data_IF_528194546889
#
_entry.id   IF_528194546889
#
_cell.length_a   1.000
_cell.length_b   1.000
_cell.length_c   1.000
_cell.angle_alpha   90.00
_cell.angle_beta   90.00
_cell.angle_gamma   90.00
#
_symmetry.space_group_name_H-M   'P 1'
#
loop_
_entity.id
_entity.type
_entity.pdbx_description
1 polymer ?
#
# COMPACT_ATOMS: atom_id res chain seq x y z
N UNK A 1 10.63 8.79 11.66
CA UNK A 1 9.99 7.79 10.83
C UNK A 1 10.88 6.94 9.93
N UNK A 2 10.27 6.21 9.46
CA UNK A 2 10.70 5.20 8.53
C UNK A 2 11.45 5.86 7.80
N UNK A 3 12.93 4.93 7.12
CA UNK A 3 13.58 5.57 5.98
C UNK A 3 13.22 4.07 4.86
N UNK A 4 13.41 5.06 3.31
CA UNK A 4 13.37 4.11 2.50
C UNK A 4 14.43 3.17 2.29
N UNK A 5 13.87 1.37 2.13
CA UNK A 5 15.12 0.31 2.09
C UNK A 5 14.84 0.28 0.76
N UNK A 6 15.24 0.45 -0.38
CA UNK A 6 15.28 0.02 -1.93
C UNK A 6 15.64 -1.42 -2.35
N UNK A 7 14.91 -1.86 -3.12
CA UNK A 7 15.92 -2.82 -3.84
C UNK A 7 16.92 -2.99 -4.62
N UNK A 8 17.95 -4.03 -5.10
CA UNK A 8 18.79 -4.21 -5.38
C UNK A 8 18.87 -3.65 -7.10
N UNK A 9 19.49 -2.71 -7.58
CA UNK A 9 19.72 -2.13 -9.14
C UNK A 9 18.56 -0.89 -9.10
N UNK A 10 17.59 -0.81 -8.04
CA UNK A 10 17.26 0.53 -7.98
C UNK A 10 17.98 1.96 -7.40
N UNK A 11 17.87 2.93 -9.02
CA UNK A 11 18.14 3.86 -8.30
C UNK A 11 17.90 4.83 -7.23
N UNK A 12 18.05 4.78 -6.22
CA UNK A 12 17.92 5.75 -5.07
C UNK A 12 17.59 7.32 -5.34
N UNK A 13 18.45 7.64 -6.21
CA UNK A 13 18.43 9.03 -6.17
C UNK A 13 17.39 9.88 -7.28
N UNK A 14 16.90 9.19 -8.26
CA UNK A 14 15.96 9.69 -8.98
C UNK A 14 14.92 8.88 -9.07
N UNK A 15 14.46 8.06 -7.90
CA UNK A 15 13.13 7.74 -7.59
C UNK A 15 12.66 8.47 -6.23
N UNK A 16 14.13 8.87 -5.47
CA UNK A 16 12.99 9.72 -4.29
C UNK A 16 12.22 11.02 -4.30
N UNK A 17 12.42 11.39 -4.88
CA UNK A 17 11.53 12.98 -5.03
C UNK A 17 10.74 12.35 -5.36
N UNK A 18 10.24 11.22 -6.13
CA UNK A 18 8.75 10.93 -6.60
C UNK A 18 8.04 9.82 -5.56
N UNK A 19 9.09 8.81 -5.03
CA UNK A 19 8.75 8.26 -3.49
C UNK A 19 8.33 9.79 -2.78
N UNK A 20 8.78 10.78 -2.36
CA UNK A 20 8.60 11.87 -1.23
C UNK A 20 7.23 12.55 -1.45
N UNK A 21 6.82 12.49 -2.75
CA UNK A 21 5.54 13.21 -3.24
C UNK A 21 4.49 12.42 -2.85
N UNK A 22 4.57 11.13 -2.84
CA UNK A 22 3.15 10.26 -2.29
C UNK A 22 3.39 9.83 -0.49
N UNK A 23 4.30 10.54 0.20
CA UNK A 23 4.44 10.41 1.29
C UNK A 23 3.18 11.25 2.48
N UNK A 24 2.81 10.63 3.69
CA UNK A 24 2.17 11.11 4.50
C UNK A 24 2.89 12.95 5.04
N UNK A 25 4.20 12.62 4.84
CA UNK A 25 5.55 13.38 5.30
C UNK A 25 5.30 14.23 4.64
N UNK A 26 5.37 14.85 3.39
CA UNK A 26 5.39 15.51 2.45
C UNK A 26 3.85 16.02 1.56
N UNK A 27 2.76 15.78 2.53
CA UNK A 27 1.48 15.95 1.95
C UNK A 27 1.07 15.06 1.08
N UNK A 28 1.61 13.73 1.00
CA UNK A 28 0.82 12.96 0.60
C UNK A 28 0.03 11.87 1.30
N UNK A 29 0.06 10.64 0.99
CA UNK A 29 -1.23 9.86 1.71
C UNK A 29 -0.53 8.35 1.60
N UNK A 30 0.98 7.55 1.24
CA UNK A 30 1.09 6.62 1.40
C UNK A 30 2.12 6.52 2.99
N UNK A 31 2.46 5.55 3.61
CA UNK A 31 3.48 5.43 4.13
C UNK A 31 4.10 4.10 4.16
N UNK A 32 5.94 4.44 4.91
CA UNK A 32 6.60 3.43 4.48
C UNK A 32 6.00 2.32 5.69
N UNK A 33 6.75 1.27 5.34
CA UNK A 33 6.44 0.07 6.90
C UNK A 33 7.47 0.03 7.94
N UNK A 34 7.60 -0.53 8.87
CA UNK A 34 8.61 -0.20 9.81
C UNK A 34 9.96 -0.17 9.08
N UNK A 35 10.00 -1.39 8.57
CA UNK A 35 11.05 -1.81 7.75
C UNK A 35 11.91 -0.63 6.51
N UNK A 36 10.43 0.14 5.88
CA UNK A 36 11.05 1.10 4.93
C UNK A 36 11.16 0.14 3.01
N UNK A 37 10.86 -1.05 3.00
CA UNK A 37 11.07 -2.04 2.32
C UNK A 37 9.83 -2.04 1.23
N UNK A 38 8.75 -1.21 2.02
CA UNK A 38 7.47 -1.02 1.13
C UNK A 38 6.29 0.22 1.37
N UNK A 39 5.76 0.74 0.36
CA UNK A 39 4.54 1.31 0.50
C UNK A 39 3.46 0.59 0.70
N UNK A 40 2.45 1.26 1.75
CA UNK A 40 1.41 1.18 2.07
C UNK A 40 -0.11 2.06 2.28
N UNK A 41 -0.85 1.98 2.12
CA UNK A 41 -2.33 2.86 2.07
C UNK A 41 -3.37 2.13 2.56
N UNK A 42 -4.31 3.46 3.18
CA UNK A 42 -5.62 2.78 2.65
C UNK A 42 -6.81 3.50 1.70
N UNK A 43 -7.55 2.72 1.22
CA UNK A 43 -8.41 3.31 0.34
C UNK A 43 -9.48 3.56 0.69
N UNK A 44 -10.97 4.57 1.02
CA UNK A 44 -12.44 4.13 0.94
C UNK A 44 -12.91 4.67 -0.17
N UNK A 45 -14.11 4.06 -0.54
CA UNK A 45 -14.65 4.23 -1.38
C UNK A 45 -16.42 4.69 -0.72
N UNK A 46 -17.59 5.67 -1.91
CA UNK A 46 -18.40 5.49 -1.18
C UNK A 46 -19.87 4.48 -1.28
N UNK A 47 -19.65 3.50 -2.79
CA UNK A 47 -20.76 2.42 -2.88
C UNK A 47 -19.80 2.13 -3.43
N UNK A 48 -20.48 0.94 -3.74
CA UNK A 48 -19.88 -0.74 -4.31
C UNK A 48 -21.37 -1.07 -5.19
N UNK A 49 -22.52 -0.04 -5.69
CA UNK A 49 -23.57 -0.92 -6.23
C UNK A 49 -22.85 -0.94 -7.59
N UNK A 50 -23.43 -1.80 -8.80
CA UNK A 50 -24.90 -1.95 -8.71
C UNK A 50 -25.65 -2.80 -8.38
N UNK A 51 -24.76 -3.91 -7.89
CA UNK A 51 -25.34 -5.85 -7.41
C UNK A 51 -25.15 -6.15 -6.59
N UNK A 52 -25.22 -5.50 -4.96
CA UNK A 52 -25.13 -6.28 -3.82
C UNK A 52 -25.80 -5.46 -2.63
N UNK A 53 -26.13 -4.66 -3.35
CA UNK A 53 -27.13 -4.38 -1.55
C UNK A 53 -28.03 -5.41 -0.75
N UNK A 54 -27.91 -6.45 -0.64
CA UNK A 54 -28.19 -7.37 0.17
C UNK A 54 -27.34 -7.62 1.63
N UNK A 55 -25.81 -7.48 0.93
CA UNK A 55 -24.83 -7.46 1.65
C UNK A 55 -23.57 -6.09 1.96
N UNK A 56 -23.98 -5.08 1.43
CA UNK A 56 -23.06 -3.63 1.70
C UNK A 56 -22.74 -2.96 2.55
N UNK A 57 -22.54 -3.80 4.10
CA UNK A 57 -22.19 -2.94 4.95
C UNK A 57 -20.73 -3.18 5.17
N UNK A 58 -19.89 -4.19 4.78
CA UNK A 58 -18.42 -4.64 4.92
C UNK A 58 -17.40 -4.24 4.15
N UNK A 59 -17.35 -3.90 2.93
CA UNK A 59 -16.60 -3.50 1.55
C UNK A 59 -16.46 -3.37 1.00
N UNK A 60 -16.11 -1.09 1.28
CA UNK A 60 -16.15 0.10 1.01
C UNK A 60 -14.24 0.45 1.12
N UNK A 61 -13.71 -0.37 1.73
CA UNK A 61 -12.45 0.08 1.64
C UNK A 61 -11.29 -0.95 1.44
N UNK A 62 -9.94 -0.65 0.79
CA UNK A 62 -9.24 -1.53 0.04
C UNK A 62 -8.24 -1.16 0.98
N UNK A 63 -6.82 -1.81 1.26
CA UNK A 63 -5.88 -1.61 1.76
C UNK A 63 -4.71 -2.05 0.48
N UNK A 64 -3.89 -1.63 0.03
CA UNK A 64 -2.99 -1.97 -1.07
C UNK A 64 -1.53 -1.31 -0.33
N UNK A 65 -0.36 -2.60 -0.51
CA UNK A 65 0.70 -2.57 -0.05
C UNK A 65 1.97 -3.10 -1.09
N UNK A 66 2.82 -2.05 -1.40
CA UNK A 66 3.46 -2.37 -2.79
C UNK A 66 4.63 -2.55 -2.39
N UNK A 67 5.54 -3.56 -2.82
CA UNK A 67 7.17 -4.10 -2.58
C UNK A 67 7.28 -5.12 -3.96
N UNK A 68 8.75 -5.01 -3.95
CA UNK A 68 9.34 -5.65 -4.84
C UNK A 68 10.18 -7.13 -3.89
N UNK A 69 9.67 -8.16 -4.43
CA UNK A 69 9.81 -9.09 -3.38
C UNK A 69 11.23 -9.70 -3.90
N UNK A 70 11.75 -9.57 -5.17
CA UNK A 70 13.08 -10.22 -5.90
C UNK A 70 13.56 -8.60 -6.71
N UNK A 71 15.09 -8.23 -6.34
CA UNK A 71 15.75 -8.37 -5.21
C UNK A 71 14.77 -7.63 -4.17
N UNK A 72 14.78 -8.30 -2.95
CA UNK A 72 14.05 -7.47 -2.01
C UNK A 72 13.91 -6.14 -1.43
N UNK A 73 12.82 -5.19 -1.48
CA UNK A 73 12.96 -4.21 -1.07
C UNK A 73 12.01 -3.18 -1.91
N UNK A 74 12.05 -1.96 -2.27
CA UNK A 74 10.82 -0.96 -2.86
C UNK A 74 11.75 -0.95 -4.07
N UNK A 75 10.79 -0.52 -4.74
CA UNK A 75 11.25 0.12 -6.88
C UNK A 75 10.66 1.22 -7.24
N UNK A 76 10.88 1.30 -8.42
CA UNK A 76 10.72 2.32 -9.06
C UNK A 76 8.97 1.69 -9.77
N UNK A 77 8.97 0.37 -9.83
CA UNK A 77 7.36 -0.03 -10.21
C UNK A 77 6.67 0.15 -8.67
N UNK A 78 7.12 -0.11 -7.64
CA UNK A 78 5.86 0.27 -6.27
C UNK A 78 6.02 2.03 -6.50
N UNK A 79 6.67 2.20 -6.41
CA UNK A 79 6.14 3.93 -6.21
C UNK A 79 5.18 4.40 -8.19
N UNK A 80 5.94 3.76 -8.81
CA UNK A 80 5.02 4.14 -10.40
C UNK A 80 3.22 3.61 -9.97
N UNK A 81 3.34 2.35 -9.34
CA UNK A 81 2.08 1.71 -9.36
C UNK A 81 0.94 2.28 -7.93
N UNK A 82 2.06 3.11 -6.81
CA UNK A 82 1.32 3.64 -5.57
C UNK A 82 0.96 5.16 -6.67
N UNK A 83 1.20 6.06 -7.63
CA UNK A 83 0.93 6.64 -8.43
C UNK A 83 -0.27 6.62 -9.23
N UNK A 84 -0.19 5.49 -10.09
CA UNK A 84 -1.28 4.58 -10.54
C UNK A 84 -2.20 4.75 -9.70
N UNK A 85 -2.57 4.16 -8.27
CA UNK A 85 -3.35 4.11 -7.37
C UNK A 85 -4.17 4.86 -6.94
N UNK A 86 -3.41 6.41 -6.72
CA UNK A 86 -3.59 8.02 -6.28
C UNK A 86 -4.63 8.23 -7.46
N UNK A 87 -4.16 8.18 -9.00
CA UNK A 87 -4.97 8.75 -10.21
C UNK A 87 -6.07 7.97 -10.36
N UNK A 88 -5.98 6.91 -10.26
CA UNK A 88 -7.57 5.68 -10.44
C UNK A 88 -8.06 5.92 -9.05
N UNK A 89 -7.87 5.90 -7.75
CA UNK A 89 -8.84 6.53 -6.91
C UNK A 89 -9.72 7.95 -7.20
N UNK A 90 -9.20 8.75 -7.33
CA UNK A 90 -9.44 10.02 -8.10
C UNK A 90 -10.27 9.86 -8.82
N UNK A 91 -10.25 9.16 -9.86
CA UNK A 91 -11.04 8.78 -10.63
C UNK A 91 -12.60 8.36 -10.21
N UNK A 92 -12.33 7.35 -9.47
CA UNK A 92 -13.49 6.59 -8.92
C UNK A 92 -13.93 7.11 -7.92
N UNK A 93 -13.41 8.23 -7.77
CA UNK A 93 -14.61 8.46 -6.40
C UNK A 93 -14.54 8.25 -5.36
N UNK A 94 -12.98 7.98 -4.74
CA UNK A 94 -12.00 7.86 -3.09
C UNK A 94 -12.77 9.19 -2.27
N UNK A 95 -13.28 8.66 -1.29
CA UNK A 95 -13.77 9.65 -0.11
C UNK A 95 -12.42 10.08 0.76
N UNK A 96 -12.48 11.45 0.79
CA UNK A 96 -11.07 11.78 1.99
C UNK A 96 -10.85 10.93 2.86
N UNK A 97 -9.65 11.01 2.99
CA UNK A 97 -9.31 10.14 5.03
C UNK A 97 -10.42 10.99 5.85
N UNK A 98 -11.01 10.21 6.96
CA UNK A 98 -11.62 10.46 7.95
C UNK A 98 -11.10 11.24 8.59
N UNK A 99 -11.98 12.09 9.48
CA UNK A 99 -10.76 13.04 10.47
C UNK A 99 -9.90 12.22 11.52
N UNK A 100 -8.55 11.76 11.22
CA UNK A 100 -8.02 11.24 12.09
C UNK A 100 -8.55 10.75 13.37
N UNK A 101 -8.53 10.09 13.97
CA UNK A 101 -8.98 9.66 15.46
C UNK A 101 -8.04 9.49 16.01
N UNK A 102 -7.23 10.85 16.64
CA UNK A 102 -6.15 10.82 17.34
C UNK A 102 -6.90 10.12 18.70
N UNK A 103 -6.34 9.21 19.43
CA UNK A 103 -6.81 7.52 20.01
C UNK A 103 -8.13 7.73 20.72
N UNK A 104 -8.41 6.26 20.83
CA UNK A 104 -9.23 5.68 21.58
C UNK A 104 -10.75 6.11 21.31
N UNK A 105 -11.44 5.38 20.27
CA UNK A 105 -12.72 5.22 20.08
C UNK A 105 -12.86 3.34 19.11
N UNK A 106 -12.68 2.81 19.73
CA UNK A 106 -13.69 1.40 19.45
C UNK A 106 -13.82 1.15 18.31
N UNK A 107 -12.20 0.87 16.86
CA UNK A 107 -12.00 0.27 15.76
C UNK A 107 -11.00 -0.47 15.93
N UNK A 108 -10.11 -0.21 16.48
CA UNK A 108 -8.51 -0.67 16.70
C UNK A 108 -8.58 -2.30 15.96
N UNK A 109 -9.28 -3.40 15.82
CA UNK A 109 -9.36 -5.02 15.17
C UNK A 109 -9.39 -5.04 14.02
N UNK A 110 -9.74 -4.02 13.18
CA UNK A 110 -9.43 -4.66 11.77
C UNK A 110 -8.31 -3.89 10.93
N UNK A 111 -7.97 -2.10 11.37
CA UNK A 111 -6.50 -2.31 10.49
C UNK A 111 -5.57 -2.54 11.05
N UNK A 112 -5.50 -3.21 11.92
CA UNK A 112 -4.60 -4.20 12.67
C UNK A 112 -4.30 -5.54 12.04
N UNK A 113 -5.56 -6.06 11.71
CA UNK A 113 -5.85 -7.47 11.42
C UNK A 113 -5.16 -7.10 9.53
N UNK A 114 -5.68 -6.38 8.94
CA UNK A 114 -5.34 -6.01 7.68
C UNK A 114 -3.96 -6.00 7.36
N UNK A 115 -3.42 -4.88 8.11
CA UNK A 115 -1.37 -5.26 8.01
C UNK A 115 -1.12 -5.91 8.34
N UNK A 116 -1.72 -6.80 9.39
CA UNK A 116 -0.83 -8.79 9.39
C UNK A 116 -1.21 -9.20 8.05
N UNK A 117 -2.36 -9.51 7.46
CA UNK A 117 -2.52 -10.08 6.78
C UNK A 117 -1.91 -9.83 5.27
N UNK A 118 -1.32 -8.31 5.38
CA UNK A 118 -0.41 -7.80 4.26
C UNK A 118 1.13 -8.41 4.77
N UNK A 119 1.60 -8.62 5.34
CA UNK A 119 2.62 -9.04 6.45
C UNK A 119 3.03 -10.57 6.14
N UNK A 120 1.86 -11.53 6.51
CA UNK A 120 1.82 -12.80 6.15
C UNK A 120 1.90 -12.84 4.59
N UNK A 121 1.30 -11.76 3.50
CA UNK A 121 0.82 -12.43 2.05
C UNK A 121 2.38 -11.74 1.61
N UNK A 122 3.12 -11.04 1.93
CA UNK A 122 4.76 -10.83 1.62
C UNK A 122 5.71 -11.79 1.62
N UNK A 123 5.20 -12.39 3.46
CA UNK A 123 6.24 -13.04 3.89
C UNK A 123 6.09 -14.68 3.29
N UNK A 124 4.82 -15.09 2.33
CA UNK A 124 4.49 -16.36 2.21
C UNK A 124 4.93 -16.42 0.61
N UNK A 125 5.06 -15.11 -0.56
CA UNK A 125 5.39 -15.64 -1.60
C UNK A 125 6.17 -16.25 -1.91
N UNK A 126 7.73 -16.80 -1.41
CA UNK A 126 8.85 -17.55 -1.61
C UNK A 126 9.02 -17.42 -3.03
N UNK A 127 9.73 -18.62 -3.63
CA UNK A 127 10.98 -18.74 -5.24
C UNK A 127 10.03 -18.53 -5.94
N UNK A 128 8.91 -17.40 -6.13
CA UNK A 128 7.47 -17.11 -6.95
C UNK A 128 8.32 -16.12 -8.31
N UNK A 129 9.47 -15.60 -7.89
CA UNK A 129 9.75 -14.83 -9.08
C UNK A 129 11.46 -15.26 -9.46
N UNK A 130 12.02 -16.67 -9.33
CA UNK A 130 12.84 -17.19 -9.64
C UNK A 130 12.56 -17.92 -10.93
N UNK A 131 13.69 -17.97 -11.70
CA UNK A 131 13.39 -19.12 -13.22
C UNK A 131 13.77 -20.54 -12.21
N UNK A 132 13.17 -21.32 -11.76
CA UNK A 132 13.80 -22.48 -11.68
C UNK A 132 14.75 -23.44 -12.54
N UNK A 133 15.66 -23.15 -12.34
CA UNK A 133 16.82 -24.17 -12.42
C UNK A 133 16.62 -25.64 -13.09
N UNK A 134 16.47 -25.76 -14.22
CA UNK A 134 16.83 -27.22 -14.81
C UNK A 134 17.65 -27.78 -14.15
N UNK A 135 17.25 -28.43 -13.78
CA UNK A 135 18.86 -30.01 -13.42
C UNK A 135 19.03 -30.33 -14.72
#
# INVERSE_FOLDING_TARGET
MAQPRFSAGTDAASVTPALKALLTSEGGRWTLTKEGAALERQFKFKTFAKTWDFMTGVYNTTFIRWTTHNPAGLSDKDITMAAQCDTLAAQLGELPPGPETTAAAETEDQSCAVRGLADRAAGAAGDCCTPKKST
#
